data_IF_542457257347
#
_entry.id   IF_542457257347
#
_cell.length_a   1.000
_cell.length_b   1.000
_cell.length_c   1.000
_cell.angle_alpha   90.00
_cell.angle_beta   90.00
_cell.angle_gamma   90.00
#
_symmetry.space_group_name_H-M   'P 1'
#
loop_
_entity.id
_entity.type
_entity.pdbx_description
1 polymer ?
#
# COMPACT_ATOMS: atom_id res chain seq x y z
N UNK A 1 -12.21 17.67 25.69
CA UNK A 1 -11.97 17.46 24.83
C UNK A 1 -11.69 16.20 23.65
N UNK A 2 -12.67 15.60 23.23
CA UNK A 2 -12.31 14.80 22.20
C UNK A 2 -10.92 14.94 21.44
N UNK A 3 -9.84 14.10 21.38
CA UNK A 3 -8.75 14.22 20.83
C UNK A 3 -8.56 13.36 19.48
N UNK A 4 -9.47 12.65 19.39
CA UNK A 4 -9.54 11.25 18.01
C UNK A 4 -9.73 12.27 17.10
N UNK A 5 -10.76 13.15 16.65
CA UNK A 5 -10.64 13.56 15.41
C UNK A 5 -9.47 14.11 14.80
N UNK A 6 -8.65 14.85 16.06
CA UNK A 6 -7.52 15.46 15.27
C UNK A 6 -6.22 14.77 15.47
N UNK A 7 -6.30 14.01 16.00
CA UNK A 7 -5.03 12.78 16.08
C UNK A 7 -5.39 12.49 15.10
N UNK A 8 -6.19 11.52 14.75
CA UNK A 8 -6.91 10.72 13.15
C UNK A 8 -6.24 11.57 11.80
N UNK A 9 -6.28 12.89 11.58
CA UNK A 9 -6.71 14.32 10.94
C UNK A 9 -4.66 14.33 10.73
N UNK A 10 -4.11 14.21 11.67
CA UNK A 10 -2.58 14.58 11.87
C UNK A 10 -1.94 13.07 11.01
N UNK A 11 -2.47 12.22 11.77
CA UNK A 11 -1.65 11.26 11.40
C UNK A 11 -1.85 10.87 9.45
N UNK A 12 -3.37 10.83 9.18
CA UNK A 12 -3.21 10.83 7.72
C UNK A 12 -2.91 11.85 6.92
N UNK A 13 -2.38 13.00 7.44
CA UNK A 13 -1.55 14.08 6.94
C UNK A 13 0.24 13.65 7.14
N UNK A 14 0.12 12.83 7.07
CA UNK A 14 1.73 11.97 7.57
C UNK A 14 2.67 12.51 8.74
N UNK A 15 1.78 12.93 9.44
CA UNK A 15 2.39 13.24 11.24
C UNK A 15 3.36 12.28 11.67
N UNK A 16 4.18 12.24 12.30
CA UNK A 16 4.51 10.84 12.62
C UNK A 16 4.38 10.87 14.54
N UNK A 17 3.80 9.82 15.22
CA UNK A 17 3.40 9.48 16.40
C UNK A 17 4.57 10.30 16.95
N UNK A 18 5.54 10.43 16.86
CA UNK A 18 6.12 11.72 17.99
C UNK A 18 6.18 12.94 17.42
N UNK A 19 5.89 13.44 16.67
CA UNK A 19 5.21 14.35 15.80
C UNK A 19 3.79 14.80 16.60
N UNK A 20 3.06 14.04 16.66
CA UNK A 20 1.61 14.40 17.14
C UNK A 20 1.25 14.44 18.70
N UNK A 21 2.60 13.56 19.34
CA UNK A 21 2.99 13.73 20.90
C UNK A 21 3.32 15.14 21.01
N UNK A 22 4.30 16.07 20.28
CA UNK A 22 4.71 17.24 20.15
C UNK A 22 3.62 18.19 19.68
N UNK A 23 2.80 17.96 18.77
CA UNK A 23 1.88 18.66 18.30
C UNK A 23 0.21 19.08 19.59
N UNK A 24 0.19 17.87 20.05
CA UNK A 24 -0.60 17.82 20.71
C UNK A 24 -0.40 17.91 22.37
N UNK A 25 0.42 17.59 23.01
CA UNK A 25 1.45 18.20 24.24
C UNK A 25 1.10 16.57 25.07
N UNK A 26 0.64 15.87 24.49
CA UNK A 26 0.72 14.62 24.84
C UNK A 26 2.25 13.72 24.98
N UNK A 27 1.84 13.10 26.01
CA UNK A 27 3.15 12.11 26.42
C UNK A 27 3.58 11.20 24.14
N UNK A 28 4.52 10.74 24.67
CA UNK A 28 4.70 9.62 23.14
C UNK A 28 4.05 8.60 24.13
N UNK A 29 4.14 8.05 25.04
CA UNK A 29 3.43 6.71 25.51
C UNK A 29 1.95 6.52 25.52
N UNK A 30 1.37 8.03 25.89
CA UNK A 30 -0.31 8.02 25.39
C UNK A 30 -0.54 8.02 24.12
N UNK A 31 0.09 8.82 23.30
CA UNK A 31 -0.33 9.01 21.79
C UNK A 31 -0.19 7.94 21.12
N UNK A 32 1.12 6.74 21.37
CA UNK A 32 0.74 5.33 20.86
C UNK A 32 -0.12 4.90 21.45
N UNK A 33 -0.35 4.54 22.43
CA UNK A 33 -2.21 3.89 22.98
C UNK A 33 -3.38 4.49 22.27
N UNK A 34 -3.55 5.82 22.20
CA UNK A 34 -3.75 6.01 21.39
C UNK A 34 -4.26 5.68 19.77
N UNK A 35 -3.21 5.68 19.14
CA UNK A 35 -2.70 4.98 18.44
C UNK A 35 -3.21 3.86 18.04
N UNK A 36 -2.77 2.61 19.02
CA UNK A 36 -3.30 1.41 18.75
C UNK A 36 -4.52 0.84 18.88
N UNK A 37 -4.97 1.65 20.07
CA UNK A 37 -6.83 1.96 20.60
C UNK A 37 -7.33 2.33 18.94
N UNK A 38 -7.01 2.69 18.03
CA UNK A 38 -8.04 2.52 16.19
C UNK A 38 -8.11 1.20 16.07
N UNK A 39 -7.17 0.30 16.40
CA UNK A 39 -6.83 -1.44 15.96
C UNK A 39 -8.51 -1.48 16.24
N UNK A 40 -8.99 -1.51 16.64
CA UNK A 40 -10.42 -2.45 16.82
C UNK A 40 -11.82 -1.63 16.00
N UNK A 41 -11.24 -0.06 16.01
CA UNK A 41 -12.67 0.55 15.40
C UNK A 41 -12.08 0.22 13.91
N UNK A 42 -10.68 0.51 13.50
CA UNK A 42 -10.53 0.63 11.92
C UNK A 42 -11.14 -1.08 11.44
N UNK A 43 -10.95 -2.30 12.41
CA UNK A 43 -11.28 -3.69 12.15
C UNK A 43 -12.79 -3.51 11.97
N UNK A 44 -13.39 -3.20 12.95
CA UNK A 44 -15.06 -2.97 12.71
C UNK A 44 -15.53 -2.33 11.42
N UNK A 45 -14.71 -1.10 11.01
CA UNK A 45 -15.20 -0.17 10.14
C UNK A 45 -14.75 -0.45 8.39
N UNK A 46 -13.64 -1.77 9.01
CA UNK A 46 -13.22 -2.25 7.27
C UNK A 46 -14.51 -3.68 6.80
N UNK A 47 -14.93 -3.75 8.29
CA UNK A 47 -16.23 -5.16 7.21
C UNK A 47 -17.07 -4.24 6.79
N UNK A 48 -17.46 -2.96 7.69
CA UNK A 48 -18.87 -1.89 7.15
C UNK A 48 -18.77 -1.56 5.50
N UNK A 49 -17.18 -1.67 5.03
CA UNK A 49 -16.65 -0.77 3.96
C UNK A 49 -17.09 -1.46 2.63
N UNK A 50 -17.78 -0.80 1.52
CA UNK A 50 -18.53 -1.19 0.26
C UNK A 50 -17.40 0.16 -0.48
N UNK A 51 -17.11 -0.93 -1.69
CA UNK A 51 -16.65 -0.46 -3.03
C UNK A 51 -17.72 -0.48 -4.23
N UNK A 52 -17.95 0.40 -5.01
CA UNK A 52 -18.45 0.26 -6.72
C UNK A 52 -17.03 0.33 -7.37
N UNK A 53 -16.54 -0.32 -8.25
CA UNK A 53 -15.90 -0.83 -9.04
C UNK A 53 -15.52 -0.92 -10.56
N UNK A 54 -15.67 -0.06 -11.59
CA UNK A 54 -15.74 -0.71 -12.91
C UNK A 54 -13.86 -1.40 -13.72
N UNK A 55 -13.14 -0.52 -13.09
CA UNK A 55 -11.76 -0.85 -12.97
C UNK A 55 -11.20 -1.20 -11.75
N UNK A 56 -10.08 -2.05 -11.74
CA UNK A 56 -9.07 -2.48 -10.44
C UNK A 56 -7.91 -2.37 -10.72
N UNK A 57 -7.13 -1.29 -10.39
CA UNK A 57 -5.50 -1.32 -10.32
C UNK A 57 -4.84 -2.04 -9.00
N UNK A 58 -3.83 -3.05 -9.35
CA UNK A 58 -3.06 -2.78 -8.18
C UNK A 58 -1.75 -3.11 -8.64
N UNK A 59 -0.79 -2.97 -7.71
CA UNK A 59 0.69 -2.90 -7.58
C UNK A 59 1.52 -3.33 -6.31
N UNK A 60 2.74 -3.99 -6.40
CA UNK A 60 3.41 -3.43 -5.20
C UNK A 60 4.72 -2.81 -5.26
N UNK A 61 4.03 -2.15 -3.61
CA UNK A 61 5.74 -1.03 -3.72
C UNK A 61 6.44 -1.83 -2.53
N UNK A 62 7.60 -1.95 -2.62
CA UNK A 62 8.91 -2.57 -1.45
C UNK A 62 9.02 -0.73 -0.74
N UNK A 63 9.43 -1.74 0.81
CA UNK A 63 9.68 -0.76 1.73
C UNK A 63 10.45 -2.03 2.68
N UNK A 64 10.81 -1.41 3.92
CA UNK A 64 11.77 -1.76 4.64
C UNK A 64 11.19 -2.08 6.15
N UNK A 65 11.45 -3.11 6.63
CA UNK A 65 11.25 -3.30 8.08
C UNK A 65 12.91 -3.29 8.93
N UNK A 66 12.77 -2.18 9.43
CA UNK A 66 14.17 -2.17 9.88
C UNK A 66 15.62 -1.58 9.46
N UNK A 67 15.65 -2.63 8.85
CA UNK A 67 16.98 -2.41 7.60
C UNK A 67 16.87 -2.81 6.49
N UNK A 68 17.41 -2.47 5.33
CA UNK A 68 17.44 -3.33 3.82
C UNK A 68 17.42 -4.94 4.03
N UNK A 69 17.94 -5.58 5.08
CA UNK A 69 18.46 -7.12 5.41
C UNK A 69 17.06 -7.63 5.18
N UNK A 70 15.99 -6.73 5.83
CA UNK A 70 14.47 -7.26 5.92
C UNK A 70 13.70 -6.15 4.93
N UNK A 71 13.43 -6.61 3.66
CA UNK A 71 12.37 -6.30 3.01
C UNK A 71 11.08 -6.47 2.89
N UNK A 72 9.95 -5.37 2.92
CA UNK A 72 8.81 -5.83 2.89
C UNK A 72 8.12 -5.16 1.16
N UNK A 73 7.23 -5.96 0.99
CA UNK A 73 6.23 -5.84 0.23
C UNK A 73 5.30 -5.22 0.68
N UNK A 74 4.45 -4.04 0.29
CA UNK A 74 2.97 -3.64 0.29
C UNK A 74 2.24 -3.77 -1.25
N UNK A 75 1.18 -4.60 -1.14
CA UNK A 75 0.33 -4.90 -2.29
C UNK A 75 -0.80 -3.65 -1.47
N UNK A 76 -1.26 -2.79 -2.79
CA UNK A 76 -2.04 -1.46 -3.27
C UNK A 76 -2.61 -2.21 -4.07
N UNK A 77 -4.09 -1.79 -3.87
CA UNK A 77 -5.37 -2.30 -4.81
C UNK A 77 -6.46 -1.11 -4.28
N UNK A 78 -6.75 -0.90 -5.55
CA UNK A 78 -7.49 0.75 -5.76
C UNK A 78 -8.51 0.50 -7.00
N UNK A 79 -10.05 1.62 -7.02
CA UNK A 79 -10.62 1.54 -8.24
C UNK A 79 -10.16 2.33 -8.68
N UNK A 80 -10.76 3.02 -10.03
CA UNK A 80 -10.33 3.85 -10.99
C UNK A 80 -10.86 5.09 -10.22
N UNK A 81 -11.63 5.53 -9.08
CA UNK A 81 -11.75 6.95 -8.39
C UNK A 81 -10.64 7.38 -7.52
N UNK A 82 -9.50 6.30 -7.26
CA UNK A 82 -8.61 6.59 -6.82
C UNK A 82 -8.84 6.12 -5.21
N UNK A 83 -9.78 5.11 -4.91
CA UNK A 83 -9.95 4.61 -3.79
C UNK A 83 -9.19 3.80 -3.35
N UNK A 84 -8.86 3.84 -2.48
CA UNK A 84 -7.83 2.73 -1.54
C UNK A 84 -8.65 1.55 -1.34
N UNK A 85 -8.99 0.68 -1.32
CA UNK A 85 -10.22 -0.53 -1.22
C UNK A 85 -9.15 -2.08 0.11
N UNK A 86 -7.74 -1.88 -0.62
CA UNK A 86 -7.02 -3.18 0.33
C UNK A 86 -5.94 -2.58 0.29
N UNK A 87 -4.68 -2.64 1.22
CA UNK A 87 -3.60 -2.44 1.41
C UNK A 87 -2.50 -3.17 2.13
N UNK A 88 -2.09 -4.87 2.08
CA UNK A 88 -1.37 -5.45 2.62
C UNK A 88 0.01 -6.10 2.76
N UNK A 89 0.46 -5.21 3.95
CA UNK A 89 1.97 -5.25 4.19
C UNK A 89 2.68 -7.25 4.20
N UNK A 90 3.21 -7.07 2.99
CA UNK A 90 4.13 -8.83 3.33
C UNK A 90 5.63 -8.72 3.83
N UNK A 91 5.83 -9.77 4.57
CA UNK A 91 7.49 -9.57 4.45
C UNK A 91 8.27 -10.83 3.11
N UNK A 92 9.26 -10.07 2.74
CA UNK A 92 9.73 -10.85 2.05
C UNK A 92 11.34 -10.94 2.14
N UNK A 93 11.98 -11.98 1.72
CA UNK A 93 13.23 -12.36 1.68
C UNK A 93 14.21 -10.88 1.03
N UNK A 94 15.43 -10.73 1.35
CA UNK A 94 16.35 -9.87 1.18
C UNK A 94 16.91 -10.31 -0.61
N UNK A 95 16.77 -9.71 -1.61
CA UNK A 95 17.63 -9.64 -2.93
C UNK A 95 19.03 -10.00 -3.09
N UNK A 96 19.53 -9.86 -4.38
CA UNK A 96 20.61 -9.24 -4.98
C UNK A 96 22.07 -9.57 -3.50
N UNK A 97 22.93 -8.83 -3.94
CA UNK A 97 23.78 -8.85 -3.10
C UNK A 97 23.39 -8.92 -1.21
N UNK A 98 22.49 -8.33 -0.81
CA UNK A 98 22.07 -8.49 0.62
C UNK A 98 21.43 -9.74 1.06
N UNK A 99 20.89 -11.12 0.13
CA UNK A 99 20.41 -12.02 0.34
C UNK A 99 20.82 -12.89 1.51
N UNK A 100 22.33 -13.53 0.86
CA UNK A 100 23.10 -13.86 1.85
C UNK A 100 23.79 -13.98 3.21
N UNK A 101 24.26 -12.15 3.34
CA UNK A 101 24.19 -11.14 4.18
C UNK A 101 22.62 -11.59 5.33
N UNK A 102 21.57 -11.09 4.57
CA UNK A 102 20.47 -11.23 5.41
C UNK A 102 20.03 -12.49 5.77
N UNK A 103 20.46 -13.43 5.11
CA UNK A 103 20.51 -15.11 5.83
C UNK A 103 21.16 -15.65 7.06
N UNK A 104 22.71 -14.87 6.46
CA UNK A 104 23.68 -15.00 7.72
C UNK A 104 22.78 -14.46 9.25
N UNK A 105 22.59 -13.53 9.11
CA UNK A 105 22.46 -12.69 10.27
C UNK A 105 20.66 -12.71 10.92
N UNK A 106 19.98 -13.38 10.06
CA UNK A 106 18.59 -12.78 10.14
C UNK A 106 17.49 -14.46 10.26
N UNK A 107 18.52 -15.45 9.71
CA UNK A 107 17.79 -16.57 9.10
C UNK A 107 17.26 -16.41 8.11
N UNK A 108 16.26 -17.46 7.52
CA UNK A 108 15.64 -17.49 6.14
C UNK A 108 13.93 -17.21 6.71
N UNK A 109 13.86 -16.01 5.52
CA UNK A 109 12.45 -15.20 5.82
C UNK A 109 11.40 -15.99 4.91
N UNK A 110 10.35 -16.52 5.11
CA UNK A 110 9.32 -16.63 4.32
C UNK A 110 9.17 -15.17 3.51
N UNK A 111 8.20 -16.03 1.98
CA UNK A 111 8.22 -15.12 0.85
C UNK A 111 6.32 -14.93 1.14
N UNK A 112 5.91 -13.53 1.64
CA UNK A 112 4.68 -14.19 2.07
C UNK A 112 3.58 -13.05 0.81
N UNK A 113 4.63 -12.42 0.07
CA UNK A 113 3.92 -11.92 -0.92
C UNK A 113 2.77 -12.22 -2.01
N UNK A 114 2.47 -13.36 -2.42
CA UNK A 114 1.36 -14.35 -2.76
C UNK A 114 0.37 -14.66 -1.69
N UNK A 115 0.58 -15.08 -0.70
CA UNK A 115 -0.63 -14.99 0.79
C UNK A 115 -0.97 -13.57 0.57
N UNK A 116 0.21 -12.55 0.73
CA UNK A 116 -0.82 -10.78 1.16
C UNK A 116 -1.80 -10.29 0.03
N UNK A 117 -1.30 -11.16 -1.54
CA UNK A 117 -1.87 -10.48 -2.32
C UNK A 117 -3.34 -11.57 -2.73
N UNK A 118 -3.49 -12.46 -2.25
CA UNK A 118 -4.70 -13.09 -1.57
C UNK A 118 -5.50 -12.75 -0.72
N UNK A 119 -5.02 -12.27 0.05
CA UNK A 119 -5.63 -11.74 1.66
C UNK A 119 -6.32 -9.97 1.16
N UNK A 120 -5.89 -9.76 0.17
CA UNK A 120 -5.94 -8.46 -0.69
C UNK A 120 -7.51 -8.37 -1.28
N UNK A 121 -7.20 -9.62 -2.25
CA UNK A 121 -8.20 -9.68 -3.09
C UNK A 121 -9.69 -10.38 -2.19
N UNK A 122 -9.32 -11.13 -1.21
CA UNK A 122 -10.76 -11.20 -0.31
C UNK A 122 -11.10 -10.36 0.09
N UNK A 123 -10.38 -9.23 0.53
CA UNK A 123 -10.89 -8.38 1.28
C UNK A 123 -11.73 -7.53 0.14
N UNK A 124 -11.46 -7.05 -1.00
CA UNK A 124 -11.53 -6.38 -1.85
C UNK A 124 -13.25 -7.30 -2.33
N UNK A 125 -12.67 -8.18 -2.74
CA UNK A 125 -14.16 -8.91 -3.28
C UNK A 125 -15.42 -9.13 -2.07
N UNK A 126 -14.98 -9.24 -0.97
CA UNK A 126 -15.66 -9.07 -0.01
C UNK A 126 -16.77 -7.98 0.15
N UNK A 127 -16.04 -6.55 -0.19
CA UNK A 127 -16.07 -5.49 -0.27
C UNK A 127 -16.89 -4.53 -1.69
N UNK A 128 -16.99 -5.65 -2.64
CA UNK A 128 -17.28 -5.02 -3.92
C UNK A 128 -18.73 -5.29 -3.76
N UNK A 129 -19.62 -4.09 -4.73
CA UNK A 129 -21.22 -3.98 -4.86
C UNK A 129 -21.37 -4.57 -5.66
N UNK A 130 -20.54 -4.19 -6.68
CA UNK A 130 -20.43 -4.66 -8.31
C UNK A 130 -19.31 -5.83 -8.77
N UNK A 131 -19.21 -6.55 -9.61
CA UNK A 131 -18.06 -7.61 -10.54
C UNK A 131 -17.43 -5.89 -11.56
N UNK A 132 -16.07 -6.21 -11.33
CA UNK A 132 -15.27 -5.08 -12.23
C UNK A 132 -15.14 -5.77 -13.41
N UNK A 133 -15.10 -4.69 -14.12
CA UNK A 133 -14.93 -5.11 -15.99
C UNK A 133 -13.49 -5.61 -16.24
N UNK A 134 -12.75 -4.63 -15.73
CA UNK A 134 -10.90 -4.39 -16.19
C UNK A 134 -9.98 -4.81 -14.91
N UNK A 135 -9.38 -5.48 -15.05
CA UNK A 135 -8.27 -5.39 -14.11
C UNK A 135 -6.99 -4.90 -14.37
N UNK A 136 -6.03 -3.96 -13.97
CA UNK A 136 -4.71 -4.03 -14.66
C UNK A 136 -4.10 -4.01 -13.55
N UNK A 137 -2.22 -4.71 -13.64
CA UNK A 137 -1.17 -4.37 -12.69
C UNK A 137 -0.15 -4.19 -13.75
N UNK A 138 0.90 -4.38 -12.99
CA UNK A 138 2.47 -4.65 -13.84
C UNK A 138 2.38 -6.08 -14.08
N UNK A 139 3.73 -6.23 -15.30
CA UNK A 139 3.47 -7.39 -15.50
C UNK A 139 4.66 -8.78 -14.56
N UNK A 140 3.97 -8.54 -13.68
CA UNK A 140 4.22 -10.60 -13.27
C UNK A 140 4.07 -11.37 -12.76
N UNK A 141 4.32 -12.71 -13.24
CA UNK A 141 3.99 -13.94 -14.22
C UNK A 141 2.97 -14.59 -13.07
N UNK A 142 3.17 -14.61 -11.71
CA UNK A 142 1.69 -15.41 -10.92
C UNK A 142 0.93 -14.18 -10.72
N UNK A 143 0.27 -13.05 -10.84
CA UNK A 143 -0.49 -12.71 -10.62
C UNK A 143 -1.86 -12.80 -11.57
N UNK A 144 -1.81 -13.24 -12.98
CA UNK A 144 -2.90 -13.86 -14.13
C UNK A 144 -3.66 -14.94 -13.40
N UNK A 145 -2.82 -15.85 -13.10
CA UNK A 145 -3.60 -17.13 -11.95
C UNK A 145 -4.16 -16.75 -10.39
N UNK A 146 -3.96 -15.66 -9.87
CA UNK A 146 -4.57 -15.72 -8.81
C UNK A 146 -5.43 -14.32 -9.28
N UNK A 147 -5.58 -13.58 -10.25
CA UNK A 147 -6.74 -12.59 -10.30
C UNK A 147 -7.81 -13.56 -11.29
N UNK A 148 -7.45 -14.48 -12.07
CA UNK A 148 -8.52 -15.39 -12.65
C UNK A 148 -9.21 -16.29 -11.53
N UNK A 149 -8.70 -16.74 -10.64
CA UNK A 149 -9.20 -17.36 -9.83
C UNK A 149 -9.98 -16.52 -8.76
N UNK A 150 -9.94 -15.17 -9.03
CA UNK A 150 -10.93 -14.44 -8.17
C UNK A 150 -12.07 -13.36 -8.79
N UNK A 151 -11.89 -13.07 -9.97
CA UNK A 151 -12.44 -12.39 -11.17
C UNK A 151 -12.66 -13.31 -12.52
N UNK A 152 -12.68 -14.00 -12.77
CA UNK A 152 -12.77 -14.89 -13.68
C UNK A 152 -13.45 -14.33 -15.05
N UNK A 153 -14.56 -13.20 -14.45
CA UNK A 153 -15.43 -12.72 -15.69
C UNK A 153 -14.60 -11.37 -16.27
N UNK A 154 -13.54 -10.70 -15.71
CA UNK A 154 -13.06 -9.78 -16.18
C UNK A 154 -12.29 -9.83 -17.09
N UNK A 155 -11.88 -8.42 -17.42
CA UNK A 155 -10.62 -8.55 -18.76
C UNK A 155 -9.52 -8.07 -17.75
N UNK A 156 -8.43 -8.99 -17.46
CA UNK A 156 -7.16 -8.51 -17.15
C UNK A 156 -5.86 -8.54 -18.05
N UNK A 157 -5.50 -6.90 -18.04
CA UNK A 157 -4.43 -6.59 -18.56
C UNK A 157 -2.94 -6.64 -17.98
N UNK A 158 -1.74 -6.90 -18.04
CA UNK A 158 -0.51 -6.66 -17.82
C UNK A 158 0.20 -5.69 -18.17
N UNK A 159 0.78 -4.70 -17.93
CA UNK A 159 1.74 -4.16 -18.34
C UNK A 159 3.03 -3.95 -17.94
N UNK A 160 3.95 -4.08 -18.91
CA UNK A 160 5.55 -4.48 -18.49
C UNK A 160 5.82 -3.23 -18.07
N UNK A 161 6.96 -2.81 -17.50
CA UNK A 161 7.41 -1.87 -17.66
C UNK A 161 8.71 -1.58 -18.70
N UNK A 162 8.48 -0.59 -19.25
CA UNK A 162 9.48 0.06 -20.49
C UNK A 162 11.31 -0.12 -19.83
N UNK A 163 11.74 -0.38 -20.18
CA UNK A 163 13.32 -0.35 -20.35
C UNK A 163 13.50 1.23 -19.65
N UNK A 164 14.92 1.35 -19.45
CA UNK A 164 15.13 2.20 -19.06
C UNK A 164 16.03 2.83 -20.88
N UNK A 165 15.96 1.79 -21.62
CA UNK A 165 16.54 2.30 -23.28
C UNK A 165 15.25 2.74 -24.21
N UNK A 166 13.89 2.19 -23.60
CA UNK A 166 12.75 2.36 -24.33
C UNK A 166 12.33 3.99 -23.55
N UNK A 167 12.54 4.31 -22.57
CA UNK A 167 11.73 5.44 -22.04
C UNK A 167 12.99 6.23 -22.58
N UNK A 168 14.18 6.26 -22.81
CA UNK A 168 14.89 7.47 -23.09
C UNK A 168 15.04 7.53 -25.22
N UNK A 169 14.23 6.43 -25.86
CA UNK A 169 13.59 6.23 -27.10
C UNK A 169 12.72 7.41 -27.41
N UNK A 170 11.97 6.76 -26.51
CA UNK A 170 10.38 7.47 -26.50
C UNK A 170 11.10 9.13 -26.03
N UNK A 171 11.34 9.32 -25.05
CA UNK A 171 11.80 10.86 -25.10
C UNK A 171 12.88 11.78 -26.40
N UNK A 172 13.58 10.77 -26.92
CA UNK A 172 14.30 11.15 -28.21
C UNK A 172 13.37 11.16 -29.12
N UNK A 173 12.19 11.18 -29.39
CA UNK A 173 11.49 10.66 -30.62
C UNK A 173 10.38 11.32 -30.34
N UNK A 174 9.81 11.72 -28.86
CA UNK A 174 8.45 12.27 -28.52
C UNK A 174 8.77 13.76 -29.06
N UNK A 175 7.67 14.25 -30.07
CA UNK A 175 7.29 15.23 -30.26
C UNK A 175 6.97 15.92 -28.75
N UNK A 176 6.96 16.96 -28.49
CA UNK A 176 6.89 17.74 -27.09
C UNK A 176 5.75 17.67 -26.47
N UNK A 177 4.33 17.20 -27.38
CA UNK A 177 2.90 16.92 -27.08
C UNK A 177 2.17 15.72 -26.56
N UNK A 178 3.23 15.05 -26.90
CA UNK A 178 2.13 13.40 -26.45
C UNK A 178 2.34 13.33 -25.20
N UNK A 179 1.72 13.64 -24.04
CA UNK A 179 1.14 12.99 -22.67
C UNK A 179 1.41 11.64 -22.90
N UNK A 180 2.81 10.72 -21.99
CA UNK A 180 2.78 9.38 -22.01
C UNK A 180 1.61 8.91 -20.86
N UNK A 181 0.81 8.36 -21.85
CA UNK A 181 0.27 7.58 -20.97
C UNK A 181 0.75 6.59 -20.44
N UNK A 182 0.13 6.54 -18.72
CA UNK A 182 0.75 5.26 -17.99
C UNK A 182 -0.43 4.57 -17.84
N UNK A 183 -1.00 3.09 -18.29
CA UNK A 183 -1.94 2.57 -17.91
C UNK A 183 -2.65 1.87 -16.96
N UNK A 184 -1.01 2.19 -15.71
CA UNK A 184 -1.05 1.67 -14.92
C UNK A 184 -1.54 3.06 -13.53
N UNK A 185 -1.86 4.48 -14.16
CA UNK A 185 -1.15 5.64 -13.53
C UNK A 185 -1.42 5.66 -11.95
N UNK A 186 -2.90 5.19 -12.06
CA UNK A 186 -3.93 4.90 -10.37
C UNK A 186 -3.14 4.65 -9.31
N UNK A 187 -2.59 3.62 -9.57
CA UNK A 187 -2.05 2.81 -8.14
C UNK A 187 0.04 3.39 -8.30
N UNK A 188 0.00 4.05 -9.20
CA UNK A 188 1.58 4.39 -9.48
C UNK A 188 1.20 5.83 -8.82
N UNK A 189 0.59 6.95 -8.86
CA UNK A 189 0.18 7.82 -8.11
C UNK A 189 -0.19 7.90 -7.30
N UNK A 190 -1.19 6.54 -6.30
CA UNK A 190 -1.42 6.19 -4.87
C UNK A 190 -0.56 5.51 -3.76
N UNK A 191 0.79 4.86 -4.95
CA UNK A 191 1.72 4.49 -4.11
C UNK A 191 2.88 5.69 -4.03
N UNK A 192 3.23 6.68 -4.84
CA UNK A 192 3.76 8.42 -3.83
C UNK A 192 2.95 8.98 -3.03
N UNK A 193 1.70 8.77 -2.96
CA UNK A 193 1.04 9.60 -2.05
C UNK A 193 1.23 8.64 -1.00
N UNK A 194 0.76 7.43 -0.81
CA UNK A 194 1.16 6.61 0.45
C UNK A 194 3.10 6.83 1.23
N UNK A 195 3.51 7.02 -0.15
CA UNK A 195 4.93 7.52 0.41
C UNK A 195 5.14 8.75 0.94
N UNK A 196 4.28 9.84 0.25
CA UNK A 196 4.47 11.15 0.90
C UNK A 196 3.91 11.00 2.39
N UNK A 197 2.44 10.34 2.46
CA UNK A 197 1.34 10.46 3.79
C UNK A 197 2.08 9.38 4.66
N UNK A 198 2.56 8.49 4.61
CA UNK A 198 3.52 7.55 5.73
C UNK A 198 4.55 7.58 5.81
N UNK A 199 5.42 8.43 6.93
CA UNK A 199 6.80 8.49 7.33
C UNK A 199 7.90 7.30 7.06
N UNK A 200 6.57 6.22 7.58
CA UNK A 200 7.80 4.67 7.22
C UNK A 200 8.10 4.30 5.97
N UNK A 201 7.34 4.64 5.35
CA UNK A 201 7.41 4.44 3.25
C UNK A 201 7.84 5.33 2.77
N UNK A 202 8.68 6.35 3.20
CA UNK A 202 9.55 7.12 2.97
C UNK A 202 10.89 6.48 2.40
N UNK A 203 11.40 6.57 1.29
CA UNK A 203 12.42 5.99 0.49
C UNK A 203 13.09 7.11 0.94
N UNK A 204 14.67 6.59 1.78
CA UNK A 204 15.96 7.07 2.59
C UNK A 204 15.17 7.97 3.75
N UNK A 205 14.71 7.10 4.86
CA UNK A 205 14.67 7.94 5.82
C UNK A 205 14.90 7.25 7.09
N UNK A 206 15.25 7.76 7.72
CA UNK A 206 15.46 7.20 9.21
C UNK A 206 14.08 6.54 9.94
N UNK A 207 12.86 6.84 9.04
CA UNK A 207 11.66 6.76 9.98
C UNK A 207 11.25 5.44 9.47
N UNK A 208 11.98 3.96 9.68
CA UNK A 208 11.60 2.59 8.94
C UNK A 208 10.92 1.90 9.99
N UNK A 209 10.03 1.11 9.64
CA UNK A 209 8.90 0.46 10.31
C UNK A 209 9.70 -0.60 11.06
N UNK A 210 9.85 -0.27 12.53
CA UNK A 210 9.97 -0.81 13.63
C UNK A 210 8.94 -2.61 14.22
N UNK A 211 7.51 -2.35 14.12
CA UNK A 211 6.42 -3.76 13.86
C UNK A 211 5.76 -3.35 13.20
N UNK A 212 5.86 -4.33 11.63
CA UNK A 212 5.13 -4.55 10.51
C UNK A 212 3.33 -4.51 10.88
N UNK A 213 2.96 -4.67 12.15
CA UNK A 213 1.56 -4.77 12.47
C UNK A 213 1.22 -3.11 12.63
N UNK A 214 2.29 -2.69 13.20
CA UNK A 214 1.86 -0.87 13.01
C UNK A 214 1.81 -0.16 11.62
N UNK A 215 2.42 -0.65 11.07
CA UNK A 215 2.43 0.33 9.45
C UNK A 215 1.63 -0.51 8.84
N UNK A 216 0.82 -2.08 9.28
CA UNK A 216 -0.39 -2.02 8.83
C UNK A 216 -1.79 -1.73 8.82
N UNK A 217 -1.49 -1.49 10.69
CA UNK A 217 -2.45 -0.44 11.26
C UNK A 217 -2.81 0.45 10.79
N UNK A 218 -1.60 1.42 10.23
CA UNK A 218 -1.74 2.82 9.33
C UNK A 218 -2.38 2.79 8.34
N UNK A 219 -1.86 1.83 7.28
CA UNK A 219 -2.49 1.62 5.98
C UNK A 219 -4.10 1.44 6.56
N UNK A 220 -4.28 0.80 7.30
CA UNK A 220 -5.86 0.14 7.47
C UNK A 220 -6.83 1.75 7.91
N UNK A 221 -5.86 2.31 8.69
CA UNK A 221 -6.80 3.58 9.14
C UNK A 221 -6.49 4.47 8.11
N UNK A 222 -6.11 4.66 6.85
CA UNK A 222 -5.74 5.61 5.81
C UNK A 222 -7.00 5.17 4.85
N UNK A 223 -7.43 3.58 4.30
CA UNK A 223 -8.52 3.19 3.83
C UNK A 223 -9.35 4.01 4.56
N UNK A 224 -9.86 3.38 5.96
CA UNK A 224 -11.40 3.73 7.02
C UNK A 224 -11.32 5.34 6.66
N UNK A 225 -10.10 6.42 6.89
CA UNK A 225 -10.40 7.93 7.02
C UNK A 225 -10.55 8.19 5.75
N UNK A 226 -10.22 7.71 4.43
CA UNK A 226 -11.06 7.96 3.18
C UNK A 226 -12.02 7.75 2.61
N UNK A 227 -12.49 6.39 3.36
CA UNK A 227 -14.11 6.14 2.48
C UNK A 227 -14.65 6.94 4.28
N UNK A 228 -14.67 7.51 4.44
CA UNK A 228 -15.47 8.76 5.26
C UNK A 228 -15.41 8.15 6.87
N UNK A 229 -14.61 7.13 7.57
CA UNK A 229 -15.11 7.14 9.18
C UNK A 229 -14.83 8.40 10.00
N UNK A 230 -16.26 8.42 10.23
CA UNK A 230 -16.02 9.87 11.54
C UNK A 230 -15.26 8.69 12.99
N UNK A 231 -14.43 10.06 13.72
CA UNK A 231 -13.93 9.38 14.83
C UNK A 231 -14.11 10.26 15.75
#
# INVERSE_FOLDING_TARGET
MDLNPIFSKLLAEGNSIRGISRILGLTYYNTYKKFLWFKNLVAEHKKSLTFSAREIQFDEMESIHHTKCKPLSLVVVLNEKYQLMSAKVAEIPAKGRLAEFSRKKYGLRKNERIQKLREAFDEVSAQLTNKPMFIKSDAHPVYRKIVESYFPDCLYRQFSRKSKKDKLRERMHENLHKKMYDPIFVVNHKCAVLRDRIKRLVRRNWCTTKKVENLQLHLDLLICLHSGMKI
#
